data_IF_843091529795
#
_entry.id   IF_843091529795
#
_cell.length_a   1.000
_cell.length_b   1.000
_cell.length_c   1.000
_cell.angle_alpha   90.00
_cell.angle_beta   90.00
_cell.angle_gamma   90.00
#
_symmetry.space_group_name_H-M   'P 1'
#
loop_
_entity.id
_entity.type
_entity.pdbx_description
1 polymer ?
#
# COMPACT_ATOMS: atom_id res chain seq x y z
N UNK A 1 -3.35 82.12 32.42
CA UNK A 1 -4.39 81.01 31.50
C UNK A 1 -4.00 79.80 31.85
N UNK A 2 -4.52 78.61 31.16
CA UNK A 2 -4.03 77.20 31.56
C UNK A 2 -3.16 76.43 30.35
N UNK A 3 -2.02 76.27 29.99
CA UNK A 3 -1.20 75.73 29.15
C UNK A 3 -1.29 74.18 29.74
N UNK A 4 -1.82 73.44 29.13
CA UNK A 4 -2.56 71.77 29.40
C UNK A 4 -1.72 70.88 27.93
N UNK A 5 -0.42 70.00 28.88
CA UNK A 5 0.06 69.11 28.19
C UNK A 5 -0.51 67.52 28.14
N UNK A 6 -0.77 67.31 27.33
CA UNK A 6 -1.59 65.75 26.74
C UNK A 6 -1.17 65.06 26.98
N UNK A 7 -0.24 63.67 27.43
CA UNK A 7 0.25 62.81 26.74
C UNK A 7 -0.87 61.35 26.43
N UNK A 8 -0.37 61.14 24.85
CA UNK A 8 -0.90 59.77 24.59
C UNK A 8 0.15 58.88 23.93
N UNK A 9 -0.13 57.63 24.07
CA UNK A 9 0.61 56.34 24.04
C UNK A 9 1.99 55.69 24.81
N UNK A 10 1.92 56.63 25.96
CA UNK A 10 2.69 55.89 27.26
C UNK A 10 1.87 55.11 28.16
N UNK A 11 2.28 53.77 28.40
CA UNK A 11 1.90 52.91 29.64
C UNK A 11 1.02 54.27 30.75
N UNK A 12 0.08 53.36 31.37
CA UNK A 12 -0.28 53.51 32.83
C UNK A 12 0.66 54.09 33.76
N UNK A 13 0.67 54.67 34.28
CA UNK A 13 1.75 55.24 35.59
C UNK A 13 3.27 55.51 34.94
N UNK A 14 3.80 55.95 33.37
CA UNK A 14 4.37 55.63 33.08
C UNK A 14 4.94 57.68 33.29
N UNK A 15 5.83 57.67 34.31
CA UNK A 15 6.66 59.15 34.44
C UNK A 15 6.81 59.72 33.22
N UNK A 16 6.61 61.46 32.73
CA UNK A 16 6.85 62.36 32.00
C UNK A 16 7.06 63.73 32.40
N UNK A 17 8.49 64.40 31.43
CA UNK A 17 8.22 65.70 31.87
C UNK A 17 8.29 66.76 31.01
N UNK A 18 7.65 68.05 30.92
CA UNK A 18 7.60 68.76 29.73
C UNK A 18 8.46 70.05 31.12
N UNK A 19 9.25 70.70 30.28
CA UNK A 19 10.22 72.41 30.42
C UNK A 19 9.19 72.91 29.80
N UNK A 20 8.60 74.40 30.33
CA UNK A 20 7.89 75.49 29.62
C UNK A 20 8.27 76.27 30.15
N UNK A 21 9.18 77.22 29.32
CA UNK A 21 9.71 78.65 29.60
C UNK A 21 11.18 77.89 30.87
N UNK A 22 11.08 78.68 32.26
CA UNK A 22 11.85 78.33 33.78
C UNK A 22 11.04 77.33 34.00
N UNK A 23 9.46 76.47 33.65
CA UNK A 23 9.33 75.77 35.02
C UNK A 23 9.35 74.13 34.32
N UNK A 24 9.24 73.56 35.58
CA UNK A 24 9.18 71.79 34.86
C UNK A 24 8.02 71.38 35.52
N UNK A 25 7.19 70.66 34.58
CA UNK A 25 6.29 69.86 34.97
C UNK A 25 6.69 68.72 34.95
N UNK A 26 6.38 67.84 36.03
CA UNK A 26 5.84 66.28 35.69
C UNK A 26 4.83 65.30 36.33
N UNK A 27 4.53 64.58 35.34
CA UNK A 27 3.36 63.62 35.57
C UNK A 27 3.72 62.06 35.24
N UNK A 28 2.76 61.40 36.67
CA UNK A 28 2.50 59.81 35.62
C UNK A 28 0.95 59.70 35.44
N UNK A 29 0.33 60.61 35.08
CA UNK A 29 -0.91 60.92 34.70
C UNK A 29 -0.88 61.31 33.25
N UNK A 30 -1.95 61.10 32.33
CA UNK A 30 -2.16 61.61 30.70
C UNK A 30 -2.05 63.63 30.87
N UNK A 31 -1.90 63.90 32.10
CA UNK A 31 -2.03 65.97 32.18
C UNK A 31 -0.64 66.41 32.56
N UNK A 32 -0.38 67.24 32.26
CA UNK A 32 0.80 68.05 32.82
C UNK A 32 0.13 69.45 32.72
N UNK A 33 0.32 70.45 33.57
CA UNK A 33 -0.74 71.31 33.94
C UNK A 33 0.33 73.12 34.35
N UNK A 34 0.27 74.07 33.28
CA UNK A 34 1.38 75.18 33.32
C UNK A 34 0.11 76.89 33.34
N UNK A 35 -0.02 77.97 34.62
CA UNK A 35 -0.47 78.51 34.45
C UNK A 35 0.72 79.45 34.39
N UNK A 36 -0.29 80.47 33.22
CA UNK A 36 1.30 80.98 32.33
C UNK A 36 0.22 82.50 31.86
N UNK A 37 0.85 83.81 31.77
CA UNK A 37 0.33 84.46 31.69
C UNK A 37 0.16 84.85 29.78
N UNK A 38 -0.20 86.06 29.09
CA UNK A 38 -0.20 86.38 27.94
C UNK A 38 1.24 86.37 27.03
N UNK A 39 1.55 85.28 26.09
CA UNK A 39 2.91 85.13 26.04
C UNK A 39 3.53 84.35 24.96
N UNK A 40 4.20 84.06 24.51
CA UNK A 40 4.84 83.05 23.39
C UNK A 40 5.91 82.19 24.55
N UNK A 41 5.69 80.75 24.75
CA UNK A 41 6.60 80.19 25.87
C UNK A 41 7.06 79.13 25.09
N UNK A 42 8.42 78.86 24.86
CA UNK A 42 9.05 77.49 24.62
C UNK A 42 8.92 76.32 25.20
N UNK A 43 8.33 75.41 24.49
CA UNK A 43 8.47 74.04 25.36
C UNK A 43 9.94 73.07 24.94
N UNK A 44 10.34 72.43 25.85
CA UNK A 44 10.71 71.20 25.63
C UNK A 44 10.44 69.53 26.38
N UNK A 45 10.26 68.97 25.44
CA UNK A 45 9.60 67.34 26.15
C UNK A 45 11.10 66.80 26.46
N UNK A 46 11.45 66.58 28.26
CA UNK A 46 11.98 65.49 28.48
C UNK A 46 12.45 64.67 27.99
N UNK A 47 13.49 63.91 27.51
CA UNK A 47 13.72 62.47 26.65
C UNK A 47 13.27 61.55 27.88
N UNK A 48 12.60 60.39 27.59
CA UNK A 48 12.23 59.41 27.99
C UNK A 48 12.48 58.43 27.21
N UNK A 49 13.25 57.43 28.12
CA UNK A 49 14.00 56.06 27.98
C UNK A 49 13.31 55.13 27.18
N UNK A 50 13.47 55.04 25.69
CA UNK A 50 13.03 53.92 24.64
C UNK A 50 11.51 54.48 24.43
N UNK A 51 11.34 55.93 24.56
CA UNK A 51 10.00 56.55 23.88
C UNK A 51 10.61 57.85 23.02
N UNK A 52 9.56 58.25 21.92
CA UNK A 52 9.89 59.40 21.49
C UNK A 52 8.72 60.10 21.46
N UNK A 53 8.71 61.53 21.87
CA UNK A 53 7.93 62.78 21.98
C UNK A 53 7.59 63.25 20.31
N UNK A 54 6.45 63.13 20.30
CA UNK A 54 5.77 64.15 18.94
C UNK A 54 4.76 65.06 19.65
N UNK A 55 4.94 66.32 19.23
CA UNK A 55 6.43 67.05 19.34
C UNK A 55 7.19 66.81 20.57
N UNK A 56 8.19 66.76 20.43
CA UNK A 56 9.39 66.76 21.38
C UNK A 56 10.03 68.65 21.85
N UNK A 57 9.57 69.34 20.99
CA UNK A 57 9.74 70.90 21.44
C UNK A 57 8.53 71.57 20.20
N UNK A 58 8.61 72.98 20.80
CA UNK A 58 8.00 74.02 19.95
C UNK A 58 7.49 75.18 20.92
N UNK A 59 7.02 75.82 20.33
CA UNK A 59 6.46 77.28 21.02
C UNK A 59 4.90 77.01 21.26
N UNK A 60 4.49 77.55 22.32
CA UNK A 60 2.93 77.96 22.42
C UNK A 60 2.70 79.28 23.11
N UNK A 61 2.27 80.15 21.93
CA UNK A 61 1.48 81.31 22.23
C UNK A 61 -0.09 81.10 23.05
N UNK A 62 -0.11 82.00 24.34
CA UNK A 62 -1.07 82.17 25.06
C UNK A 62 -1.80 83.21 25.22
N UNK A 63 -2.95 83.66 24.49
CA UNK A 63 -3.94 84.51 24.29
C UNK A 63 -5.25 85.06 24.80
N UNK A 64 -5.34 85.13 25.72
CA UNK A 64 -6.47 85.00 26.66
C UNK A 64 -7.28 83.76 27.17
N UNK A 65 -7.20 82.38 26.55
CA UNK A 65 -7.73 81.31 26.99
C UNK A 65 -6.84 80.08 27.12
N UNK A 66 -7.22 79.24 27.22
CA UNK A 66 -6.32 77.80 27.93
C UNK A 66 -5.63 77.43 26.36
N UNK A 67 -4.81 76.51 26.59
CA UNK A 67 -4.35 76.07 25.36
C UNK A 67 -3.78 74.26 25.47
N UNK A 68 -4.36 73.88 24.63
CA UNK A 68 -3.88 72.46 24.80
C UNK A 68 -2.79 72.15 24.17
N UNK A 69 -1.73 71.21 24.10
CA UNK A 69 -0.43 70.53 23.35
C UNK A 69 -0.71 68.84 23.72
N UNK A 70 -0.90 68.38 22.50
CA UNK A 70 -0.98 66.98 22.74
C UNK A 70 0.07 66.42 22.57
N UNK A 71 1.28 65.69 23.34
CA UNK A 71 2.44 65.09 23.24
C UNK A 71 1.93 63.48 23.02
N UNK A 72 2.39 62.73 22.09
CA UNK A 72 2.13 61.92 21.10
C UNK A 72 3.48 60.47 21.56
N UNK A 73 3.23 60.08 22.57
CA UNK A 73 4.40 58.79 22.45
C UNK A 73 4.52 57.81 21.86
N UNK A 74 5.45 57.27 20.97
CA UNK A 74 5.52 56.12 20.31
C UNK A 74 6.99 55.11 20.72
N UNK A 75 7.06 54.22 21.30
CA UNK A 75 8.23 53.16 21.66
C UNK A 75 8.91 53.28 20.25
N UNK A 76 10.43 53.04 20.99
CA UNK A 76 11.39 53.19 19.76
C UNK A 76 11.43 51.61 19.66
N UNK A 77 11.66 50.88 18.72
CA UNK A 77 11.95 49.96 18.29
C UNK A 77 12.92 49.47 17.10
N UNK A 78 13.48 48.49 16.99
CA UNK A 78 14.42 47.76 16.27
C UNK A 78 13.82 47.12 15.25
N UNK A 79 14.26 46.67 14.05
CA UNK A 79 14.21 45.86 13.17
C UNK A 79 14.69 44.51 13.82
N UNK A 80 14.35 43.58 13.78
CA UNK A 80 14.96 41.90 14.13
C UNK A 80 14.15 41.21 12.81
N UNK A 81 14.79 40.77 12.27
CA UNK A 81 15.25 40.07 10.86
C UNK A 81 15.43 38.55 10.96
N UNK A 82 14.21 37.54 11.01
CA UNK A 82 14.29 36.12 10.83
C UNK A 82 13.98 35.84 9.53
N UNK A 83 15.11 35.07 9.60
CA UNK A 83 15.61 34.21 7.91
C UNK A 83 15.88 32.97 8.64
N UNK A 84 14.31 32.04 7.99
CA UNK A 84 14.15 30.90 7.84
C UNK A 84 15.49 29.46 7.18
N UNK A 85 15.38 28.92 7.53
CA UNK A 85 15.99 27.75 6.82
C UNK A 85 15.66 26.43 7.10
N UNK A 86 15.33 25.51 5.89
CA UNK A 86 14.89 24.11 5.80
C UNK A 86 13.64 24.33 5.43
N UNK A 87 12.74 25.19 5.27
CA UNK A 87 11.20 25.00 4.59
C UNK A 87 11.62 25.32 3.00
N UNK A 88 10.65 24.21 2.75
CA UNK A 88 11.04 24.50 1.00
C UNK A 88 9.90 26.16 1.08
N UNK A 89 10.41 26.46 -0.22
CA UNK A 89 10.10 27.57 -1.54
C UNK A 89 9.03 27.90 -0.89
N UNK A 90 8.25 29.01 -0.43
CA UNK A 90 6.84 29.35 -0.28
C UNK A 90 6.11 28.54 0.33
N UNK A 91 7.05 28.21 1.38
CA UNK A 91 6.12 27.41 2.52
C UNK A 91 5.79 28.61 3.57
N UNK A 92 4.64 29.12 3.58
CA UNK A 92 4.07 30.20 5.03
C UNK A 92 4.42 29.37 6.51
N UNK A 93 5.19 30.55 7.04
CA UNK A 93 5.82 30.74 8.72
C UNK A 93 5.76 32.03 9.08
N UNK A 94 5.81 31.67 10.63
CA UNK A 94 4.84 32.91 11.55
C UNK A 94 6.46 32.74 12.25
N UNK A 95 6.62 33.80 12.90
CA UNK A 95 7.49 34.28 14.09
C UNK A 95 6.48 34.91 14.98
N UNK A 96 6.46 34.97 16.21
CA UNK A 96 6.20 35.41 17.09
C UNK A 96 7.36 35.77 18.30
N UNK A 97 7.73 37.07 18.78
CA UNK A 97 8.63 37.84 19.67
C UNK A 97 7.40 37.95 20.77
N UNK A 98 7.71 37.37 22.05
CA UNK A 98 7.19 37.32 22.85
C UNK A 98 7.51 39.10 23.91
N UNK A 99 6.28 39.61 23.59
CA UNK A 99 5.93 40.97 24.06
C UNK A 99 6.64 41.90 22.71
N UNK A 100 7.07 41.44 21.81
CA UNK A 100 7.73 42.47 20.64
C UNK A 100 6.77 42.28 19.16
N UNK A 101 6.28 41.80 19.09
CA UNK A 101 4.98 40.97 17.73
C UNK A 101 5.12 39.89 17.17
N UNK A 102 4.39 40.17 16.11
CA UNK A 102 4.33 39.03 15.38
C UNK A 102 4.56 39.30 14.01
N UNK A 103 5.07 38.40 13.36
CA UNK A 103 5.00 38.36 11.49
C UNK A 103 4.88 37.19 10.71
N UNK A 104 4.08 37.10 9.79
CA UNK A 104 4.12 35.80 8.91
C UNK A 104 4.31 36.03 7.63
N UNK A 105 4.17 35.21 6.78
CA UNK A 105 4.33 35.35 5.73
C UNK A 105 5.18 33.82 4.82
N UNK A 106 5.37 33.64 3.46
CA UNK A 106 5.94 33.12 2.84
C UNK A 106 7.51 33.30 2.35
N UNK A 107 7.74 34.16 2.12
CA UNK A 107 9.09 34.72 2.01
C UNK A 107 10.21 34.20 3.37
N UNK A 108 11.64 34.06 3.10
CA UNK A 108 12.85 33.41 3.30
C UNK A 108 12.89 34.26 4.92
N UNK A 109 12.62 35.99 4.71
CA UNK A 109 12.88 36.68 5.29
C UNK A 109 11.63 37.51 6.10
N UNK A 110 11.47 37.16 7.28
CA UNK A 110 10.39 38.36 7.63
C UNK A 110 10.94 38.39 9.15
N UNK A 111 10.24 40.41 9.48
CA UNK A 111 10.57 41.33 10.17
C UNK A 111 10.11 41.58 11.02
N UNK A 112 10.09 41.85 12.38
CA UNK A 112 9.47 42.36 13.80
C UNK A 112 9.98 43.38 14.42
N UNK A 113 9.40 44.50 14.94
CA UNK A 113 9.76 45.43 15.12
C UNK A 113 9.83 45.51 16.53
N UNK A 114 11.08 44.89 17.42
CA UNK A 114 10.94 45.04 19.01
C UNK A 114 11.96 46.05 19.43
N UNK A 115 11.46 46.71 20.51
CA UNK A 115 11.84 47.27 21.44
C UNK A 115 13.32 46.53 21.84
N UNK A 116 14.19 47.47 22.90
CA UNK A 116 15.51 46.73 23.03
C UNK A 116 14.75 45.94 24.50
N UNK A 117 15.85 44.66 24.50
CA UNK A 117 15.46 43.71 25.05
C UNK A 117 15.94 42.21 24.94
N UNK A 118 15.69 41.83 26.15
CA UNK A 118 15.94 39.80 25.68
C UNK A 118 14.62 39.44 25.53
N UNK A 119 14.16 38.88 24.81
CA UNK A 119 12.99 38.27 24.37
C UNK A 119 13.36 36.98 23.85
N UNK A 120 12.04 35.68 24.55
CA UNK A 120 12.01 34.54 23.65
C UNK A 120 11.02 34.76 22.01
N UNK A 121 11.20 34.16 21.30
CA UNK A 121 10.87 33.72 19.54
C UNK A 121 10.10 32.75 19.67
N UNK A 122 9.45 32.37 19.63
CA UNK A 122 8.59 30.75 18.75
C UNK A 122 8.08 31.13 17.59
N UNK A 123 8.09 29.95 17.20
CA UNK A 123 7.29 29.63 15.17
C UNK A 123 6.08 28.36 15.80
N UNK A 124 4.94 28.86 14.79
CA UNK A 124 3.96 27.65 14.76
C UNK A 124 4.31 27.23 13.70
N UNK A 125 4.49 25.91 13.53
CA UNK A 125 4.62 25.31 12.06
C UNK A 125 3.06 25.09 11.44
N UNK A 126 3.05 26.14 10.37
CA UNK A 126 1.77 26.09 9.39
C UNK A 126 1.96 25.13 8.40
N UNK A 127 3.16 24.43 8.68
CA UNK A 127 2.65 23.13 7.61
C UNK A 127 3.36 22.03 8.87
N UNK A 128 2.25 20.52 8.69
CA UNK A 128 2.72 19.61 9.04
C UNK A 128 4.15 18.91 8.72
N UNK A 129 4.78 18.27 9.65
CA UNK A 129 6.27 17.65 9.99
C UNK A 129 7.52 18.84 9.70
N UNK A 130 7.49 19.59 10.05
CA UNK A 130 8.66 20.36 10.66
C UNK A 130 8.54 20.74 12.26
N UNK A 131 9.67 20.86 12.63
CA UNK A 131 10.00 21.17 13.87
C UNK A 131 11.10 21.81 14.08
N UNK A 132 11.40 23.19 14.93
CA UNK A 132 12.35 24.12 14.88
C UNK A 132 12.35 25.35 15.18
N UNK A 133 12.94 25.79 15.60
CA UNK A 133 12.99 27.77 15.29
C UNK A 133 12.22 28.66 16.14
N UNK A 134 12.65 28.02 17.66
CA UNK A 134 12.17 28.63 18.76
C UNK A 134 13.78 28.83 19.26
N UNK A 135 13.93 30.00 20.33
CA UNK A 135 15.05 30.89 20.46
C UNK A 135 14.90 31.99 21.24
N UNK A 136 16.12 32.60 21.60
CA UNK A 136 16.01 33.95 22.29
C UNK A 136 16.75 35.17 21.19
N UNK A 137 16.10 36.27 21.51
CA UNK A 137 16.92 37.23 20.76
C UNK A 137 16.67 38.37 21.70
N UNK A 138 18.24 39.22 21.74
CA UNK A 138 18.64 40.41 22.71
C UNK A 138 18.80 41.10 21.46
N UNK A 139 17.99 42.95 21.73
CA UNK A 139 17.77 43.74 21.07
C UNK A 139 18.26 44.84 21.81
N UNK A 140 19.45 45.52 21.65
CA UNK A 140 20.65 46.19 22.24
C UNK A 140 20.68 47.64 21.37
N UNK A 141 19.88 48.12 20.83
CA UNK A 141 20.02 49.90 20.19
C UNK A 141 20.33 50.24 18.43
N UNK A 142 20.09 48.34 18.21
CA UNK A 142 20.49 48.28 16.59
C UNK A 142 19.57 46.89 16.19
N UNK A 143 19.19 47.06 15.22
CA UNK A 143 18.17 45.96 14.39
C UNK A 143 19.43 44.90 13.92
N UNK A 144 19.24 43.50 14.18
CA UNK A 144 19.89 42.68 13.96
C UNK A 144 19.21 41.17 13.35
N UNK A 145 19.77 40.14 12.31
CA UNK A 145 19.43 39.59 11.60
C UNK A 145 19.26 37.58 12.26
N UNK A 146 18.56 36.85 12.84
CA UNK A 146 18.99 36.03 13.26
C UNK A 146 17.95 34.72 12.36
N UNK A 147 19.03 34.03 12.18
CA UNK A 147 18.60 32.46 11.14
C UNK A 147 18.31 31.65 11.87
N UNK A 148 17.05 30.68 11.60
CA UNK A 148 15.89 30.18 12.14
C UNK A 148 15.60 28.73 11.37
N UNK A 149 16.28 27.54 12.06
CA UNK A 149 16.30 26.23 11.24
C UNK A 149 15.00 25.26 11.48
N UNK A 150 14.58 24.69 10.39
CA UNK A 150 13.22 23.96 10.55
C UNK A 150 14.37 22.74 10.06
N UNK A 151 13.83 21.67 10.79
CA UNK A 151 13.90 20.31 10.46
C UNK A 151 12.79 19.13 10.37
N UNK A 152 12.91 19.01 9.02
CA UNK A 152 11.43 17.85 8.54
C UNK A 152 11.75 16.34 9.37
N UNK A 153 10.58 15.89 10.16
CA UNK A 153 10.72 14.81 10.80
C UNK A 153 9.89 13.56 9.80
N UNK A 154 10.63 12.90 9.58
CA UNK A 154 9.45 11.65 9.24
C UNK A 154 9.66 10.58 9.95
N UNK A 155 7.98 9.52 9.79
CA UNK A 155 8.13 8.39 10.21
C UNK A 155 8.67 7.70 8.95
N UNK A 156 8.72 6.03 8.92
CA UNK A 156 8.63 5.45 8.02
C UNK A 156 7.20 4.51 8.16
N UNK A 157 6.20 4.70 6.52
CA UNK A 157 5.61 3.32 6.63
C UNK A 157 5.97 2.28 5.46
N UNK A 158 5.78 1.06 6.49
CA UNK A 158 6.29 -0.01 5.41
C UNK A 158 5.32 -1.15 4.83
N UNK A 159 5.00 -1.26 3.93
CA UNK A 159 3.93 -1.77 3.28
C UNK A 159 4.62 -3.69 3.02
N UNK A 160 4.05 -4.47 3.94
CA UNK A 160 4.45 -5.91 3.78
C UNK A 160 3.52 -6.91 2.90
N UNK A 161 4.32 -7.61 1.19
CA UNK A 161 3.74 -8.23 0.79
C UNK A 161 3.43 -9.77 1.43
N UNK A 162 2.21 -10.20 1.90
CA UNK A 162 2.26 -11.61 2.35
C UNK A 162 1.49 -12.64 1.69
N UNK A 163 2.44 -13.96 1.30
CA UNK A 163 1.74 -15.07 0.18
C UNK A 163 1.85 -14.43 -1.02
N UNK A 164 2.07 -13.25 -1.69
CA UNK A 164 2.73 -13.24 -3.01
C UNK A 164 4.09 -14.24 -3.06
N UNK A 165 4.20 -14.47 -4.37
CA UNK A 165 5.44 -15.46 -4.54
C UNK A 165 6.69 -14.04 -5.17
N UNK A 166 8.15 -15.12 -4.26
CA UNK A 166 8.84 -14.19 -4.06
C UNK A 166 9.20 -13.36 -5.62
N UNK A 167 10.21 -12.42 -5.67
CA UNK A 167 10.62 -12.00 -7.13
C UNK A 167 9.28 -11.32 -8.30
N UNK A 168 8.08 -11.74 -7.54
CA UNK A 168 6.60 -10.91 -8.15
C UNK A 168 6.95 -9.59 -8.15
N UNK A 169 7.08 -8.72 -9.08
CA UNK A 169 6.74 -7.17 -8.97
C UNK A 169 5.36 -6.49 -8.53
N UNK A 170 5.66 -5.56 -6.93
CA UNK A 170 4.46 -4.94 -6.96
C UNK A 170 4.33 -3.66 -6.75
N UNK A 171 3.63 -2.98 -6.46
CA UNK A 171 3.75 -1.72 -6.15
C UNK A 171 2.65 -1.11 -5.45
N UNK A 172 3.22 0.08 -4.46
CA UNK A 172 1.73 1.15 -3.50
C UNK A 172 2.14 2.22 -4.16
N UNK A 173 1.24 3.35 -4.30
CA UNK A 173 0.94 4.21 -4.28
C UNK A 173 0.62 5.09 -2.74
N UNK A 174 1.61 5.93 -1.93
CA UNK A 174 1.09 6.58 -0.87
C UNK A 174 1.26 8.03 -1.36
N UNK A 175 -0.45 8.75 -0.74
CA UNK A 175 -0.43 10.10 -1.51
C UNK A 175 0.02 10.12 -3.00
N UNK A 176 0.94 10.99 -3.20
CA UNK A 176 1.33 10.91 -4.57
C UNK A 176 2.89 10.43 -4.97
N UNK A 177 2.93 9.70 -3.93
CA UNK A 177 4.53 8.73 -4.32
C UNK A 177 3.94 7.64 -4.75
N UNK A 178 4.43 7.36 -5.92
CA UNK A 178 4.55 5.43 -6.58
C UNK A 178 6.04 5.15 -6.18
N UNK A 179 5.78 3.49 -5.56
CA UNK A 179 7.19 3.09 -5.55
C UNK A 179 6.55 1.82 -5.85
N UNK A 180 7.94 0.81 -6.60
CA UNK A 180 7.42 -0.70 -6.63
C UNK A 180 8.83 -1.06 -6.54
N UNK A 181 8.31 -2.61 -6.06
CA UNK A 181 9.29 -3.89 -5.45
C UNK A 181 9.17 -5.18 -6.14
N UNK A 182 10.35 -5.86 -5.91
CA UNK A 182 9.93 -7.76 -6.00
C UNK A 182 10.10 -8.06 -4.44
N UNK A 183 10.89 -7.26 -3.63
CA UNK A 183 10.75 -7.99 -2.31
C UNK A 183 9.64 -8.34 -1.41
N UNK A 184 9.54 -8.42 -0.24
CA UNK A 184 8.45 -9.09 0.65
C UNK A 184 8.12 -7.16 1.37
N UNK A 185 8.93 -6.47 1.10
CA UNK A 185 8.48 -4.88 2.06
C UNK A 185 8.64 -3.75 0.76
N UNK A 186 8.05 -2.67 1.28
CA UNK A 186 8.28 -1.38 0.80
C UNK A 186 8.15 -0.42 1.19
N UNK A 187 9.17 0.77 1.46
CA UNK A 187 9.10 1.11 2.63
C UNK A 187 8.76 2.62 2.18
N UNK A 188 7.82 3.72 2.91
CA UNK A 188 7.77 4.97 2.24
C UNK A 188 8.61 6.41 3.60
N UNK A 189 8.71 7.49 3.46
CA UNK A 189 9.52 8.64 4.84
C UNK A 189 8.48 9.46 4.53
N UNK A 190 7.41 9.37 5.15
CA UNK A 190 6.35 11.04 5.00
C UNK A 190 6.40 11.77 7.07
N UNK A 191 5.96 12.75 6.76
CA UNK A 191 5.68 13.68 7.98
C UNK A 191 3.75 12.76 8.44
N UNK A 192 3.91 13.39 9.85
CA UNK A 192 3.00 13.25 10.40
C UNK A 192 1.51 14.16 9.04
N UNK A 193 0.59 12.55 9.53
CA UNK A 193 -0.28 13.07 8.47
C UNK A 193 -1.08 12.17 8.08
N UNK A 194 -2.36 11.82 7.74
CA UNK A 194 -2.83 11.18 6.86
C UNK A 194 -2.59 10.83 5.55
N UNK A 195 -2.64 9.97 5.22
CA UNK A 195 -2.19 9.41 3.83
C UNK A 195 -3.28 8.26 3.07
N UNK A 196 -3.43 8.27 2.16
CA UNK A 196 -4.54 7.55 1.01
C UNK A 196 -3.25 6.81 0.57
N UNK A 197 -3.65 5.20 0.43
CA UNK A 197 -2.64 4.39 -0.63
C UNK A 197 -3.48 3.68 -1.63
N UNK A 198 -2.84 3.32 -2.46
CA UNK A 198 -3.44 2.17 -3.23
C UNK A 198 -2.62 0.93 -3.87
N UNK A 199 -2.64 0.01 -4.11
CA UNK A 199 -2.51 -1.22 -4.43
C UNK A 199 -2.10 -1.16 -5.70
N UNK A 200 -0.72 -1.55 -6.73
CA UNK A 200 -0.73 -1.78 -7.53
C UNK A 200 -1.56 -3.35 -8.58
N UNK A 201 -2.66 -3.47 -9.40
CA UNK A 201 -3.17 -4.68 -9.74
C UNK A 201 -2.42 -5.60 -10.17
N UNK A 202 -1.55 -6.67 -9.39
CA UNK A 202 -0.77 -7.99 -10.05
C UNK A 202 -1.79 -8.77 -10.77
N UNK A 203 -1.30 -9.29 -12.12
CA UNK A 203 -2.01 -9.77 -13.02
C UNK A 203 -1.85 -12.07 -12.45
N UNK A 204 -3.19 -12.24 -12.21
CA UNK A 204 -2.87 -13.69 -11.62
C UNK A 204 -3.45 -13.41 -10.31
N UNK A 205 -3.12 -12.63 -9.19
CA UNK A 205 -3.63 -12.09 -8.15
C UNK A 205 -4.34 -11.07 -7.45
N UNK A 206 -5.17 -10.95 -6.41
CA UNK A 206 -6.38 -10.29 -5.53
C UNK A 206 -5.64 -10.23 -4.11
N UNK A 207 -5.98 -8.85 -3.64
CA UNK A 207 -5.81 -8.85 -2.00
C UNK A 207 -7.49 -8.07 -1.82
N UNK A 208 -7.56 -8.15 -0.25
CA UNK A 208 -9.20 -7.78 0.13
C UNK A 208 -9.41 -6.48 -0.65
N UNK A 209 -8.15 -5.76 -0.19
CA UNK A 209 -8.65 -4.00 -0.57
C UNK A 209 -7.36 -3.36 -1.65
N UNK A 210 -7.81 -2.85 -2.37
CA UNK A 210 -6.83 -1.99 -3.11
C UNK A 210 -6.41 -1.12 -2.61
N UNK A 211 -6.92 -0.25 -1.89
CA UNK A 211 -6.67 1.08 -0.97
C UNK A 211 -7.15 0.90 0.24
N UNK A 212 -6.40 2.10 0.68
CA UNK A 212 -7.01 2.62 2.23
C UNK A 212 -6.55 3.67 2.91
N UNK A 213 -6.52 3.88 3.88
CA UNK A 213 -5.82 5.16 4.47
C UNK A 213 -4.72 4.61 5.98
N UNK A 214 -3.84 5.51 5.63
CA UNK A 214 -2.71 5.52 7.12
C UNK A 214 -2.64 6.50 7.76
N UNK A 215 -3.06 6.62 8.81
CA UNK A 215 -2.55 8.03 9.95
C UNK A 215 -1.48 7.77 10.98
N UNK A 216 -0.58 8.58 10.39
CA UNK A 216 1.05 9.01 11.33
C UNK A 216 0.91 9.54 11.89
N UNK A 217 1.33 9.34 13.02
CA UNK A 217 1.61 10.19 14.30
C UNK A 217 2.82 9.22 15.18
N UNK A 218 3.75 10.25 15.16
CA UNK A 218 5.02 10.54 15.87
C UNK A 218 5.88 8.80 15.81
N UNK A 219 5.10 8.02 15.02
CA UNK A 219 5.70 6.94 15.34
C UNK A 219 5.39 5.85 13.42
N UNK A 220 6.13 5.14 13.60
CA UNK A 220 6.45 3.96 12.29
C UNK A 220 4.90 3.05 12.32
N UNK A 221 4.73 3.05 10.73
CA UNK A 221 3.22 2.18 10.84
C UNK A 221 3.59 1.13 9.89
N UNK A 222 3.36 -0.41 10.29
CA UNK A 222 3.41 -1.17 9.07
C UNK A 222 1.99 -1.55 8.60
N UNK A 223 1.72 -2.02 7.08
CA UNK A 223 0.70 -2.43 6.33
C UNK A 223 0.48 -4.08 6.04
N UNK A 224 -0.03 -4.53 6.35
CA UNK A 224 0.06 -6.16 5.74
C UNK A 224 -0.72 -6.08 4.83
N UNK A 225 -0.09 -6.56 3.59
CA UNK A 225 -1.31 -7.00 1.87
C UNK A 225 -1.12 -8.44 1.61
N UNK A 226 -2.08 -9.11 2.18
CA UNK A 226 -1.89 -10.51 1.97
C UNK A 226 -2.75 -10.77 0.37
N UNK A 227 -2.30 -11.63 -0.66
CA UNK A 227 -2.59 -11.86 -1.60
C UNK A 227 -2.79 -12.91 -2.00
N UNK A 228 -3.61 -13.59 -2.02
CA UNK A 228 -4.15 -14.87 -3.29
C UNK A 228 -4.07 -14.98 -4.59
N UNK A 229 -4.40 -15.82 -5.36
CA UNK A 229 -4.52 -16.33 -6.64
C UNK A 229 -5.84 -16.40 -7.04
N UNK A 230 -6.12 -15.58 -8.56
CA UNK A 230 -7.27 -16.01 -9.04
C UNK A 230 -7.35 -17.53 -9.13
N UNK A 231 -8.31 -18.22 -8.90
CA UNK A 231 -8.84 -20.05 -9.23
C UNK A 231 -9.99 -19.84 -10.16
N UNK A 232 -9.74 -21.03 -11.03
CA UNK A 232 -10.89 -21.44 -11.86
C UNK A 232 -11.47 -22.82 -11.86
N UNK A 233 -12.38 -23.33 -11.43
CA UNK A 233 -12.87 -24.72 -11.30
C UNK A 233 -12.68 -24.93 -12.17
N UNK A 234 -12.33 -26.41 -12.59
CA UNK A 234 -12.21 -27.62 -13.35
C UNK A 234 -12.75 -28.24 -13.17
N UNK A 235 -13.76 -29.10 -14.41
CA UNK A 235 -14.98 -30.00 -14.06
C UNK A 235 -14.44 -31.20 -14.93
N UNK A 236 -14.08 -32.30 -14.07
CA UNK A 236 -14.22 -33.38 -14.76
C UNK A 236 -15.05 -34.55 -14.67
N UNK A 237 -15.13 -34.92 -16.07
CA UNK A 237 -16.46 -36.09 -16.52
C UNK A 237 -15.62 -37.39 -16.67
N UNK A 238 -16.41 -38.39 -15.96
CA UNK A 238 -15.56 -40.10 -16.47
C UNK A 238 -17.05 -40.30 -17.78
N UNK A 239 -16.42 -42.05 -18.17
CA UNK A 239 -16.97 -42.49 -18.63
C UNK A 239 -16.43 -43.87 -18.69
N UNK A 240 -17.24 -44.84 -18.41
CA UNK A 240 -16.45 -46.16 -18.83
C UNK A 240 -16.22 -47.35 -17.92
N UNK A 241 -16.17 -46.55 -16.68
CA UNK A 241 -16.12 -47.08 -15.23
C UNK A 241 -17.34 -47.85 -14.72
N UNK A 242 -18.13 -48.89 -13.53
CA UNK A 242 -19.22 -49.23 -13.33
C UNK A 242 -19.53 -48.21 -12.11
N UNK A 243 -20.59 -48.32 -12.34
CA UNK A 243 -21.27 -46.92 -10.90
C UNK A 243 -21.15 -47.28 -10.42
N UNK A 244 -20.71 -45.95 -9.38
CA UNK A 244 -19.97 -46.17 -7.79
C UNK A 244 -18.43 -46.64 -7.46
N UNK A 245 -17.92 -46.94 -9.49
CA UNK A 245 -16.17 -46.93 -8.56
C UNK A 245 -15.64 -45.92 -8.67
N UNK A 246 -14.86 -45.59 -7.16
CA UNK A 246 -14.31 -44.07 -7.32
C UNK A 246 -12.91 -44.48 -8.07
N UNK A 247 -12.27 -43.06 -8.55
CA UNK A 247 -11.75 -42.72 -9.49
C UNK A 247 -10.90 -41.27 -8.84
N UNK A 248 -10.08 -40.99 -9.83
CA UNK A 248 -9.11 -39.77 -9.28
C UNK A 248 -8.10 -38.96 -10.30
N UNK A 249 -8.07 -37.80 -9.76
CA UNK A 249 -7.23 -36.55 -11.01
C UNK A 249 -5.65 -36.19 -10.31
N UNK A 250 -4.65 -36.96 -10.78
CA UNK A 250 -3.58 -36.25 -9.67
C UNK A 250 -2.91 -34.98 -10.46
N UNK A 251 -2.79 -33.46 -9.93
CA UNK A 251 -2.13 -32.31 -10.75
C UNK A 251 -1.73 -31.53 -9.53
N UNK A 252 -0.30 -31.10 -10.18
CA UNK A 252 0.99 -31.12 -8.96
C UNK A 252 1.11 -31.84 -7.90
N UNK A 253 0.94 -33.05 -7.96
CA UNK A 253 0.85 -34.12 -6.81
C UNK A 253 -0.25 -33.90 -5.98
N UNK A 254 -1.15 -33.22 -5.90
CA UNK A 254 -2.78 -33.54 -4.97
C UNK A 254 -3.20 -34.44 -6.01
N UNK A 255 -4.14 -35.30 -5.22
CA UNK A 255 -5.10 -36.39 -5.51
C UNK A 255 -6.79 -35.51 -5.65
N UNK A 256 -7.54 -35.54 -6.34
CA UNK A 256 -8.83 -35.19 -6.69
C UNK A 256 -9.85 -36.59 -6.83
N UNK A 257 -10.69 -37.26 -6.33
CA UNK A 257 -11.09 -37.90 -5.71
C UNK A 257 -12.58 -37.92 -6.14
N UNK A 258 -13.60 -39.16 -6.93
CA UNK A 258 -14.95 -38.91 -7.05
C UNK A 258 -15.53 -40.24 -7.07
N UNK A 259 -16.45 -40.32 -7.10
CA UNK A 259 -17.30 -41.99 -7.49
C UNK A 259 -18.20 -41.38 -8.78
N UNK A 260 -18.12 -40.27 -9.20
CA UNK A 260 -19.13 -39.69 -10.21
C UNK A 260 -18.33 -38.45 -10.91
N UNK A 261 -18.76 -37.63 -11.29
CA UNK A 261 -18.74 -36.29 -11.94
C UNK A 261 -17.59 -35.60 -10.59
N UNK A 262 -16.52 -34.79 -11.47
CA UNK A 262 -15.53 -34.31 -10.44
C UNK A 262 -15.74 -33.26 -10.60
N UNK A 263 -15.89 -31.85 -9.80
CA UNK A 263 -16.18 -30.33 -10.20
C UNK A 263 -15.62 -29.49 -9.28
N UNK A 264 -14.44 -29.88 -8.54
CA UNK A 264 -14.16 -28.96 -7.42
C UNK A 264 -12.24 -28.88 -7.62
N UNK A 265 -11.75 -29.11 -8.85
CA UNK A 265 -10.82 -28.58 -9.00
C UNK A 265 -10.16 -27.39 -9.57
N UNK A 266 -10.11 -26.45 -8.17
CA UNK A 266 -9.82 -25.65 -8.09
C UNK A 266 -8.33 -24.65 -8.56
N UNK A 267 -8.06 -24.29 -10.31
CA UNK A 267 -6.75 -23.97 -10.26
C UNK A 267 -6.66 -22.76 -10.79
N UNK A 268 -5.13 -21.84 -10.53
CA UNK A 268 -4.93 -20.94 -11.04
C UNK A 268 -4.95 -20.76 -12.89
N UNK A 269 -4.62 -19.70 -13.52
CA UNK A 269 -4.44 -19.86 -14.88
C UNK A 269 -2.61 -20.33 -15.04
N UNK A 270 -2.80 -21.44 -16.51
CA UNK A 270 -1.68 -21.61 -16.48
C UNK A 270 -1.81 -23.54 -17.30
N UNK A 271 -0.98 -24.09 -17.50
CA UNK A 271 -0.57 -25.44 -18.27
C UNK A 271 -0.16 -26.64 -17.04
N UNK A 272 -1.40 -27.57 -16.82
CA UNK A 272 -1.22 -28.65 -15.91
C UNK A 272 -0.56 -30.43 -16.55
N UNK A 273 -0.06 -30.67 -16.33
CA UNK A 273 -0.11 -32.01 -16.62
C UNK A 273 -1.01 -32.97 -15.49
N UNK A 274 -1.72 -33.69 -15.66
CA UNK A 274 -2.62 -34.74 -14.99
C UNK A 274 -2.70 -35.88 -15.39
N UNK A 275 -2.24 -36.60 -14.26
CA UNK A 275 -3.22 -38.27 -14.63
C UNK A 275 -4.31 -38.60 -13.95
N UNK A 276 -4.53 -39.96 -14.22
CA UNK A 276 -5.62 -40.46 -13.79
C UNK A 276 -5.26 -41.81 -13.01
N UNK A 277 -6.29 -42.19 -12.00
CA UNK A 277 -6.11 -43.67 -11.66
C UNK A 277 -7.83 -44.13 -11.48
N UNK A 278 -8.19 -45.47 -11.17
CA UNK A 278 -9.18 -46.14 -10.70
C UNK A 278 -9.13 -47.15 -9.49
N UNK A 279 -10.29 -46.98 -8.64
CA UNK A 279 -10.10 -47.76 -7.78
C UNK A 279 -10.18 -49.62 -7.85
N UNK A 280 -10.56 -49.68 -9.64
CA UNK A 280 -10.70 -51.02 -10.65
C UNK A 280 -9.48 -51.09 -11.11
N UNK A 281 -8.64 -51.55 -10.99
CA UNK A 281 -7.16 -51.51 -11.51
C UNK A 281 -7.68 -52.54 -13.00
N UNK A 282 -8.23 -53.08 -13.51
CA UNK A 282 -8.83 -53.64 -14.52
C UNK A 282 -9.12 -52.15 -15.44
N UNK A 283 -9.32 -50.74 -15.34
CA UNK A 283 -9.59 -50.07 -15.92
C UNK A 283 -8.78 -48.81 -15.77
N UNK A 284 -8.25 -48.75 -16.93
CA UNK A 284 -7.41 -47.54 -17.09
C UNK A 284 -7.92 -46.45 -18.02
N UNK A 285 -7.42 -44.93 -18.02
CA UNK A 285 -7.57 -43.85 -18.88
C UNK A 285 -6.23 -43.20 -18.85
N UNK A 286 -6.10 -42.59 -19.53
CA UNK A 286 -5.18 -41.09 -20.12
C UNK A 286 -4.99 -40.22 -19.20
N UNK A 287 -4.08 -39.77 -19.10
CA UNK A 287 -3.73 -38.40 -18.59
C UNK A 287 -3.41 -37.63 -19.51
N UNK A 288 -3.28 -36.44 -19.31
CA UNK A 288 -3.27 -35.71 -20.58
C UNK A 288 -2.97 -33.69 -19.77
N UNK A 289 -3.20 -32.94 -20.22
CA UNK A 289 -2.95 -31.62 -20.09
C UNK A 289 -4.16 -30.52 -20.12
N UNK A 290 -4.34 -30.37 -18.91
CA UNK A 290 -5.44 -29.00 -18.69
C UNK A 290 -4.53 -27.55 -18.88
N UNK A 291 -5.52 -26.61 -20.08
CA UNK A 291 -4.54 -25.51 -19.75
C UNK A 291 -6.38 -24.79 -19.37
N UNK A 292 -6.16 -23.15 -18.77
CA UNK A 292 -6.82 -22.14 -17.77
C UNK A 292 -6.08 -21.07 -18.23
N UNK A 293 -7.08 -20.36 -18.90
CA UNK A 293 -6.67 -19.36 -19.41
C UNK A 293 -8.37 -18.30 -19.39
N UNK A 294 -8.34 -17.98 -17.73
CA UNK A 294 -9.83 -16.67 -17.43
C UNK A 294 -10.52 -17.68 -17.66
N UNK A 295 -10.98 -19.32 -17.58
CA UNK A 295 -12.00 -20.05 -17.72
C UNK A 295 -11.21 -21.29 -17.70
N UNK A 296 -11.92 -22.62 -16.58
CA UNK A 296 -11.41 -23.83 -17.13
C UNK A 296 -12.14 -24.65 -18.16
N UNK A 297 -11.97 -25.80 -18.96
CA UNK A 297 -12.56 -26.52 -19.66
C UNK A 297 -13.05 -27.98 -19.10
N UNK A 298 -14.25 -28.27 -19.38
CA UNK A 298 -14.65 -29.69 -18.90
C UNK A 298 -13.92 -30.46 -19.57
N UNK A 299 -13.14 -31.54 -19.06
CA UNK A 299 -12.30 -32.53 -19.09
C UNK A 299 -12.74 -33.73 -19.29
N UNK A 300 -13.30 -34.05 -20.44
CA UNK A 300 -13.70 -35.99 -20.82
C UNK A 300 -12.51 -36.82 -20.47
N UNK A 301 -13.01 -38.05 -19.56
CA UNK A 301 -12.03 -38.85 -19.12
C UNK A 301 -12.72 -40.37 -19.62
N UNK A 302 -12.20 -41.25 -20.44
CA UNK A 302 -12.47 -42.51 -20.86
C UNK A 302 -12.08 -43.08 -20.37
N UNK A 303 -11.99 -44.21 -19.54
CA UNK A 303 -11.81 -45.62 -19.01
C UNK A 303 -12.45 -46.59 -19.92
N UNK A 304 -11.21 -47.13 -20.33
CA UNK A 304 -10.65 -47.88 -20.82
C UNK A 304 -11.03 -49.54 -19.81
N UNK A 305 -11.53 -50.79 -19.98
CA UNK A 305 -11.01 -52.01 -19.51
C UNK A 305 -9.42 -52.46 -20.51
N UNK A 306 -8.63 -52.83 -19.45
CA UNK A 306 -7.36 -53.14 -19.96
C UNK A 306 -7.45 -54.46 -20.07
N UNK A 307 -6.70 -54.68 -21.81
CA UNK A 307 -6.93 -55.92 -22.31
C UNK A 307 -5.66 -56.72 -23.12
N UNK A 308 -5.28 -57.89 -22.76
CA UNK A 308 -4.32 -58.77 -23.42
C UNK A 308 -4.15 -59.10 -24.22
N UNK A 309 -3.57 -59.44 -25.61
CA UNK A 309 -4.30 -60.44 -26.56
C UNK A 309 -4.05 -61.89 -26.69
N UNK A 310 -4.83 -62.37 -26.69
CA UNK A 310 -4.55 -63.92 -26.50
C UNK A 310 -4.30 -64.55 -27.70
N UNK A 311 -3.33 -65.29 -28.29
CA UNK A 311 -2.93 -65.92 -29.32
C UNK A 311 -2.80 -67.46 -29.25
N UNK A 312 -4.07 -67.66 -30.10
CA UNK A 312 -4.36 -69.42 -30.12
C UNK A 312 -3.63 -69.86 -31.51
N UNK A 313 -2.69 -71.11 -31.32
CA UNK A 313 -2.19 -71.57 -31.79
C UNK A 313 -2.31 -72.95 -32.33
N UNK A 314 -2.90 -73.10 -33.81
CA UNK A 314 -2.84 -74.83 -34.14
C UNK A 314 -2.25 -74.97 -35.02
N UNK A 315 -1.59 -76.41 -34.33
CA UNK A 315 -0.99 -77.00 -35.62
C UNK A 315 -1.46 -78.51 -35.96
N UNK A 316 -1.13 -78.82 -37.20
CA UNK A 316 -1.60 -80.41 -37.84
C UNK A 316 -2.79 -80.03 -38.35
N UNK A 317 -3.51 -79.13 -38.78
CA UNK A 317 -4.65 -78.60 -39.42
C UNK A 317 -4.71 -78.79 -40.60
N UNK A 318 -6.02 -79.16 -41.65
CA UNK A 318 -5.86 -78.81 -43.09
C UNK A 318 -5.64 -77.32 -43.39
N UNK A 319 -4.97 -77.20 -44.11
CA UNK A 319 -4.42 -75.38 -44.80
C UNK A 319 -5.72 -75.06 -45.28
N UNK A 320 -6.15 -74.07 -44.76
CA UNK A 320 -7.52 -72.69 -45.06
C UNK A 320 -8.96 -73.36 -44.60
N UNK A 321 -8.48 -74.70 -44.16
CA UNK A 321 -10.01 -74.64 -43.52
C UNK A 321 -10.17 -73.84 -42.04
N UNK A 322 -11.53 -73.22 -41.91
CA UNK A 322 -12.30 -72.67 -40.60
C UNK A 322 -12.22 -73.52 -39.69
N UNK A 323 -11.75 -72.70 -38.32
CA UNK A 323 -11.86 -73.49 -37.18
C UNK A 323 -12.30 -72.05 -36.71
N UNK A 324 -12.28 -71.84 -35.12
CA UNK A 324 -12.90 -71.60 -34.18
C UNK A 324 -12.33 -71.60 -32.70
N UNK A 325 -11.57 -70.68 -32.01
CA UNK A 325 -11.84 -70.83 -30.52
C UNK A 325 -12.62 -69.55 -30.32
N UNK A 326 -13.79 -70.31 -28.64
CA UNK A 326 -14.65 -69.57 -27.81
C UNK A 326 -13.33 -69.09 -26.44
N UNK A 327 -13.44 -67.94 -26.22
CA UNK A 327 -13.13 -67.83 -25.11
C UNK A 327 -14.06 -66.60 -24.53
N UNK A 328 -14.97 -67.27 -23.12
CA UNK A 328 -15.57 -66.83 -22.10
C UNK A 328 -16.77 -66.31 -22.84
N UNK A 329 -17.18 -67.04 -23.80
CA UNK A 329 -18.42 -66.12 -24.70
C UNK A 329 -18.11 -65.96 -25.97
N UNK A 330 -17.03 -64.89 -26.30
CA UNK A 330 -16.11 -64.90 -27.45
C UNK A 330 -15.93 -65.90 -28.44
N UNK A 331 -16.79 -66.11 -29.58
CA UNK A 331 -15.92 -66.80 -30.68
C UNK A 331 -15.47 -66.14 -31.51
N UNK A 332 -13.51 -66.43 -31.78
CA UNK A 332 -13.33 -66.19 -32.92
C UNK A 332 -13.23 -66.92 -33.71
N UNK A 333 -13.56 -66.56 -35.14
CA UNK A 333 -13.07 -67.79 -36.44
C UNK A 333 -11.99 -67.54 -37.18
N UNK A 334 -11.05 -68.21 -37.88
CA UNK A 334 -10.09 -68.10 -38.49
C UNK A 334 -9.70 -69.40 -39.13
N UNK A 335 -9.42 -69.04 -40.65
CA UNK A 335 -8.62 -70.32 -41.84
C UNK A 335 -7.07 -70.26 -41.81
N UNK A 336 -6.11 -69.38 -40.70
CA UNK A 336 -5.02 -69.59 -40.36
C UNK A 336 -4.84 -70.65 -39.53
N UNK A 337 -3.17 -70.77 -39.28
CA UNK A 337 -3.08 -71.05 -38.16
C UNK A 337 -2.89 -70.71 -36.91
N UNK A 338 -3.50 -69.65 -36.53
CA UNK A 338 -3.51 -68.27 -35.76
C UNK A 338 -4.93 -67.96 -35.51
N UNK A 339 -5.55 -67.79 -33.98
CA UNK A 339 -6.63 -66.70 -33.99
C UNK A 339 -6.23 -66.15 -32.53
N UNK A 340 -6.37 -64.54 -32.84
CA UNK A 340 -6.44 -63.60 -31.74
C UNK A 340 -7.21 -62.84 -31.37
N UNK A 341 -7.74 -63.27 -29.86
CA UNK A 341 -8.30 -62.23 -29.08
C UNK A 341 -8.15 -61.00 -28.18
N UNK A 342 -8.53 -59.99 -27.74
CA UNK A 342 -8.08 -59.44 -26.02
C UNK A 342 -8.58 -60.38 -25.20
N UNK A 343 -8.33 -60.75 -23.88
CA UNK A 343 -8.98 -60.92 -22.56
C UNK A 343 -8.43 -60.19 -22.17
N UNK A 344 -9.46 -59.47 -20.81
CA UNK A 344 -8.71 -58.82 -19.07
C UNK A 344 -7.80 -59.59 -18.36
N UNK A 345 -6.71 -59.59 -17.43
CA UNK A 345 -6.05 -60.37 -16.87
C UNK A 345 -7.28 -61.07 -16.07
N UNK A 346 -6.84 -62.34 -16.02
CA UNK A 346 -8.03 -63.85 -15.20
C UNK A 346 -7.68 -65.20 -15.93
N UNK A 347 -8.30 -65.89 -15.12
CA UNK A 347 -8.29 -66.97 -15.22
C UNK A 347 -9.43 -67.20 -16.92
N UNK A 348 -9.75 -67.33 -17.70
CA UNK A 348 -10.47 -67.77 -18.47
C UNK A 348 -10.48 -69.13 -19.51
N UNK A 349 -11.57 -69.49 -19.49
CA UNK A 349 -11.71 -71.17 -20.36
C UNK A 349 -11.95 -70.91 -21.54
N UNK A 350 -11.64 -71.64 -22.52
CA UNK A 350 -11.57 -71.50 -23.61
C UNK A 350 -12.39 -73.03 -24.13
N UNK A 351 -12.72 -72.73 -25.65
CA UNK A 351 -13.04 -74.46 -26.16
C UNK A 351 -12.88 -73.77 -27.85
N UNK A 352 -12.42 -75.02 -28.54
CA UNK A 352 -11.76 -75.41 -29.64
C UNK A 352 -13.25 -75.92 -30.63
N UNK A 353 -13.58 -74.57 -31.52
CA UNK A 353 -14.49 -75.95 -32.67
C UNK A 353 -13.32 -76.02 -33.82
N UNK A 354 -13.09 -77.13 -34.33
CA UNK A 354 -12.12 -77.72 -35.35
C UNK A 354 -12.83 -77.59 -36.45
N UNK A 355 -12.02 -78.15 -37.69
CA UNK A 355 -12.95 -77.98 -38.72
C UNK A 355 -13.66 -79.69 -39.00
N UNK A 356 -14.87 -79.88 -39.72
CA UNK A 356 -15.68 -80.57 -39.63
C UNK A 356 -14.43 -82.20 -39.86
N UNK A 357 -14.66 -83.13 -39.17
CA UNK A 357 -14.20 -84.44 -39.82
C UNK A 357 -12.86 -84.31 -38.62
N UNK A 358 -12.31 -83.06 -37.76
CA UNK A 358 -11.48 -83.26 -37.30
C UNK A 358 -11.43 -83.11 -35.67
N UNK A 359 -10.37 -83.56 -34.97
CA UNK A 359 -10.69 -83.28 -33.37
C UNK A 359 -9.34 -82.40 -32.99
N UNK A 360 -9.79 -80.93 -32.14
CA UNK A 360 -8.48 -80.59 -31.43
C UNK A 360 -8.35 -80.93 -29.97
N UNK A 361 -7.02 -81.13 -30.17
CA UNK A 361 -6.11 -81.55 -28.61
C UNK A 361 -5.23 -81.04 -28.29
N UNK A 362 -5.79 -79.96 -27.26
CA UNK A 362 -6.93 -79.69 -26.71
C UNK A 362 -7.87 -79.48 -26.72
N UNK A 363 -9.07 -79.54 -26.52
CA UNK A 363 -10.11 -79.00 -27.01
C UNK A 363 -11.05 -78.00 -26.30
N UNK A 364 -10.27 -77.60 -24.93
CA UNK A 364 -11.14 -77.03 -23.93
C UNK A 364 -10.18 -76.98 -23.23
N UNK A 365 -10.08 -76.27 -21.86
CA UNK A 365 -9.19 -75.74 -20.86
C UNK A 365 -9.11 -74.49 -20.46
N UNK A 366 -8.37 -74.40 -19.64
CA UNK A 366 -8.26 -72.86 -18.43
C UNK A 366 -6.86 -72.42 -19.22
N UNK A 367 -6.70 -71.27 -19.13
CA UNK A 367 -5.47 -70.27 -19.15
C UNK A 367 -5.71 -69.04 -18.48
N UNK A 368 -4.61 -68.23 -18.07
CA UNK A 368 -4.45 -66.88 -17.47
C UNK A 368 -3.48 -66.02 -18.37
N UNK A 369 -4.31 -64.91 -18.17
CA UNK A 369 -3.68 -63.65 -18.73
C UNK A 369 -3.17 -62.79 -17.46
N UNK A 370 -1.77 -62.66 -17.65
CA UNK A 370 -1.55 -61.66 -16.35
C UNK A 370 0.00 -60.89 -16.83
N UNK A 371 -0.94 -59.66 -17.81
CA UNK A 371 0.08 -58.86 -17.98
C UNK A 371 0.67 -58.63 -19.53
N UNK A 372 0.53 -59.49 -20.08
CA UNK A 372 1.34 -60.25 -20.88
C UNK A 372 0.81 -60.62 -22.39
N UNK A 373 0.74 -60.77 -23.77
CA UNK A 373 0.18 -61.67 -24.60
C UNK A 373 0.61 -63.09 -24.15
N UNK A 374 -0.81 -64.01 -24.15
CA UNK A 374 -0.23 -65.25 -23.60
C UNK A 374 -0.45 -65.75 -25.55
N UNK A 375 0.56 -67.11 -25.95
CA UNK A 375 0.37 -67.93 -26.51
C UNK A 375 -0.55 -69.66 -26.09
N UNK A 376 -1.06 -69.64 -26.59
CA UNK A 376 -2.06 -70.29 -26.49
C UNK A 376 -1.81 -72.00 -27.34
N UNK A 377 -0.89 -72.79 -26.74
CA UNK A 377 -0.81 -74.16 -27.75
C UNK A 377 -2.06 -74.70 -28.27
N UNK A 378 -2.64 -75.43 -29.23
CA UNK A 378 -4.17 -76.13 -29.72
C UNK A 378 -3.13 -77.35 -30.37
#
# INVERSE_FOLDING_TARGET
>A
FAVNFQSTGLPSGQGWSVQLARGLGTSNGSLIQFLEPNGSYAFNVRPLAGFRASPSAGVVTVNGSSVTIRIAWSRVTYPVSFQESGLPSGTPWNVTVVGGGSAEGSSSLLTVAVPNGTFNFTFVPLRQGYVGGNGVVTVNGTGLQRTVAFVRVEYSVTFRSLNLTPGVRWSVTLGSELQSTTNASLNFSEPNGTYAYAMGGIPGWKTAGYSGQVRLIGKPIVVDVTWSRFVYPAAFTESGLPPGTAWWVVINATRYSASGDLADVALPNGTYRYSIGSGDARYAAAGGLLTIEGSAPAVGVNFTLVTYLVTVVTTGGPVGAAWSVTINGTTQRSTGTTASLPEANGSHAYRISPPSGYNARPSSGTFTVNGTTTDLPV
#
